data_IF_986037804597
#
_entry.id   IF_986037804597
#
_cell.length_a   1.000
_cell.length_b   1.000
_cell.length_c   1.000
_cell.angle_alpha   90.00
_cell.angle_beta   90.00
_cell.angle_gamma   90.00
#
_symmetry.space_group_name_H-M   'P 1'
#
loop_
_entity.id
_entity.type
_entity.pdbx_description
1 polymer ?
#
# COMPACT_ATOMS: atom_id res chain seq x y z
N UNK A 1 14.78 5.66 4.96
CA UNK A 1 15.70 5.16 4.00
C UNK A 1 15.59 4.53 2.55
N UNK A 2 14.37 4.18 2.50
CA UNK A 2 13.69 4.68 1.26
C UNK A 2 13.91 5.77 0.03
N UNK A 3 12.74 6.30 0.96
CA UNK A 3 12.85 7.97 0.74
C UNK A 3 14.22 8.86 0.44
N UNK A 4 14.71 8.73 0.96
CA UNK A 4 15.95 9.43 1.57
C UNK A 4 17.31 8.45 0.32
N UNK A 5 17.22 7.00 -0.05
CA UNK A 5 17.98 6.94 -0.87
C UNK A 5 17.88 6.43 -1.69
N UNK A 6 17.03 7.39 -2.59
CA UNK A 6 16.83 7.08 -4.31
C UNK A 6 16.07 5.91 -4.73
N UNK A 7 15.47 5.16 -4.58
CA UNK A 7 14.47 4.50 -4.57
C UNK A 7 13.36 4.86 -5.42
N UNK A 8 13.20 4.26 -6.71
CA UNK A 8 12.46 4.93 -7.56
C UNK A 8 10.48 4.20 -6.72
N UNK A 9 10.89 3.20 -6.29
CA UNK A 9 9.17 2.85 -6.06
C UNK A 9 9.17 2.08 -4.91
N UNK A 10 8.11 1.60 -4.15
CA UNK A 10 8.03 0.87 -2.83
C UNK A 10 6.52 -0.03 -2.77
N UNK A 11 7.00 -1.32 -3.20
CA UNK A 11 5.65 -2.30 -3.24
C UNK A 11 5.43 -3.11 -2.24
N UNK A 12 4.08 -2.83 -1.69
CA UNK A 12 3.52 -4.42 -1.13
C UNK A 12 2.65 -5.36 -1.35
N UNK A 13 3.04 -6.37 -1.29
CA UNK A 13 2.35 -7.64 -1.46
C UNK A 13 0.84 -7.71 0.02
N UNK A 14 -0.33 -8.22 -0.81
CA UNK A 14 -1.24 -8.73 0.21
C UNK A 14 -1.25 -9.68 0.56
N UNK A 15 -1.58 -10.06 1.98
CA UNK A 15 -1.31 -11.56 2.30
C UNK A 15 -2.62 -11.26 3.70
N UNK A 16 -2.98 -12.47 3.71
CA UNK A 16 -3.78 -12.57 5.07
C UNK A 16 -3.68 -13.63 5.43
N UNK A 17 -3.59 -13.87 7.31
CA UNK A 17 -3.07 -14.72 7.83
C UNK A 17 -2.12 -15.87 7.43
N UNK A 18 -1.12 -15.10 7.20
CA UNK A 18 0.21 -15.77 7.09
C UNK A 18 1.41 -14.84 7.56
N UNK A 19 2.74 -15.38 7.50
CA UNK A 19 3.55 -14.69 8.26
C UNK A 19 4.14 -13.67 7.23
N UNK A 20 4.09 -13.55 5.71
CA UNK A 20 4.35 -12.87 4.75
C UNK A 20 4.21 -11.83 4.53
N UNK A 21 3.45 -11.37 5.25
CA UNK A 21 3.25 -9.57 5.39
C UNK A 21 2.18 -8.91 6.59
N UNK A 22 2.32 -8.29 7.80
CA UNK A 22 2.48 -8.02 8.78
C UNK A 22 1.14 -7.08 8.76
N UNK A 23 1.16 -6.13 7.24
CA UNK A 23 -0.23 -4.81 7.13
C UNK A 23 -1.53 -6.11 5.92
N UNK A 24 -2.31 -5.96 6.78
CA UNK A 24 -3.44 -7.06 5.92
C UNK A 24 -4.09 -5.80 5.36
N UNK A 25 -4.18 -4.78 5.36
CA UNK A 25 -4.91 -3.43 4.71
C UNK A 25 -3.49 -2.52 4.05
N UNK A 26 -3.10 -3.23 2.60
CA UNK A 26 -2.37 -2.21 2.31
C UNK A 26 -2.14 -0.82 2.20
N UNK A 27 -3.25 -0.28 1.70
CA UNK A 27 -3.94 1.50 1.55
C UNK A 27 -3.28 1.94 2.88
N UNK A 28 -4.03 1.44 3.86
CA UNK A 28 -3.98 2.35 5.22
C UNK A 28 -2.56 2.08 5.61
N UNK A 29 -1.32 0.80 5.30
CA UNK A 29 -0.08 1.00 5.47
C UNK A 29 0.81 2.28 4.39
N UNK A 30 0.07 1.96 3.12
CA UNK A 30 0.52 2.82 1.82
C UNK A 30 0.22 4.90 2.61
N UNK A 31 -0.82 4.81 2.98
CA UNK A 31 -1.64 5.69 3.30
C UNK A 31 -0.60 6.86 4.53
N UNK A 32 -0.02 5.82 5.55
CA UNK A 32 1.36 5.83 6.73
C UNK A 32 2.56 6.65 6.09
N UNK A 33 2.61 5.86 5.35
CA UNK A 33 4.11 5.87 3.97
C UNK A 33 3.89 7.35 3.48
N UNK A 34 3.04 7.49 2.79
CA UNK A 34 2.88 8.94 1.86
C UNK A 34 3.04 10.01 3.42
N UNK A 35 2.92 9.83 4.09
CA UNK A 35 2.73 11.28 5.25
C UNK A 35 4.42 11.24 5.89
N UNK A 36 5.30 10.09 5.22
CA UNK A 36 6.36 10.42 6.19
C UNK A 36 7.17 9.98 5.04
N UNK A 37 6.87 10.10 3.57
CA UNK A 37 8.01 9.97 2.50
C UNK A 37 7.64 11.69 1.55
N UNK A 38 8.78 12.16 1.02
CA UNK A 38 8.52 13.22 0.65
C UNK A 38 8.33 12.67 -1.36
N UNK A 39 9.12 11.86 -2.24
CA UNK A 39 9.37 11.88 -3.04
C UNK A 39 9.03 10.63 -3.21
N UNK A 40 9.54 8.87 -2.79
CA UNK A 40 9.46 8.31 -2.65
C UNK A 40 7.47 7.49 -3.40
N UNK A 41 7.78 6.86 -4.06
CA UNK A 41 6.49 6.52 -4.92
C UNK A 41 6.17 5.39 -4.40
N UNK A 42 5.02 4.77 -4.12
CA UNK A 42 4.56 3.78 -3.78
C UNK A 42 3.09 3.07 -4.39
N UNK A 43 2.99 2.05 -4.23
CA UNK A 43 1.68 1.05 -4.55
C UNK A 43 1.58 -0.62 -4.22
N UNK A 44 0.29 -0.88 -3.90
CA UNK A 44 -0.25 -2.01 -3.47
C UNK A 44 0.24 -2.89 -4.67
N UNK A 45 1.22 -4.54 -4.50
CA UNK A 45 1.53 -5.63 -5.15
C UNK A 45 0.99 -7.03 -4.88
N UNK A 46 -0.10 -7.16 -4.84
CA UNK A 46 -1.11 -6.58 -5.30
C UNK A 46 -2.64 -6.56 -4.23
N UNK A 47 -3.79 -5.85 -4.93
CA UNK A 47 -4.74 -5.39 -4.00
C UNK A 47 -5.53 -7.23 -4.76
N UNK A 48 -5.92 -7.78 -3.57
CA UNK A 48 -6.52 -8.87 -4.40
C UNK A 48 -8.48 -8.87 -4.44
N UNK A 49 -8.26 -8.12 -5.65
CA UNK A 49 -9.47 -7.52 -6.06
C UNK A 49 -11.10 -8.40 -5.18
N UNK A 50 -11.00 -9.14 -5.59
CA UNK A 50 -12.23 -10.30 -5.43
C UNK A 50 -12.57 -10.25 -3.77
N UNK A 51 -11.94 -9.90 -3.10
CA UNK A 51 -11.98 -9.52 -1.84
C UNK A 51 -12.65 -8.20 -0.96
N UNK A 52 -12.45 -7.14 -1.80
CA UNK A 52 -13.09 -6.24 -1.77
C UNK A 52 -14.84 -5.88 -1.94
N UNK A 53 -15.15 -4.66 -1.49
CA UNK A 53 -16.05 -3.96 -2.26
C UNK A 53 -15.89 -3.02 -3.26
N UNK A 54 -16.66 -3.28 -4.57
CA UNK A 54 -15.74 -2.17 -4.98
C UNK A 54 -15.56 -0.85 -5.22
N UNK A 55 -16.56 -0.31 -4.53
CA UNK A 55 -17.13 1.10 -4.67
C UNK A 55 -16.36 1.56 -3.20
N UNK A 56 -16.30 0.97 -2.04
CA UNK A 56 -15.44 1.18 -0.86
C UNK A 56 -13.74 1.01 -1.53
N UNK A 57 -13.85 0.01 -2.16
CA UNK A 57 -11.86 0.25 -3.05
C UNK A 57 -11.70 1.00 -3.74
N UNK A 58 -12.67 1.39 -4.41
CA UNK A 58 -12.20 2.95 -5.46
C UNK A 58 -12.07 3.92 -4.21
N UNK A 59 -13.15 4.68 -3.14
CA UNK A 59 -12.68 5.30 -2.46
C UNK A 59 -11.77 5.38 -1.56
N UNK A 60 -11.06 4.46 -1.61
CA UNK A 60 -10.21 3.71 -0.29
C UNK A 60 -8.95 4.48 -1.11
N UNK A 61 -8.93 3.80 -2.28
CA UNK A 61 -7.38 4.22 -3.34
C UNK A 61 -7.45 5.76 -3.70
N UNK A 62 -8.66 6.66 -3.64
CA UNK A 62 -8.75 8.01 -4.13
C UNK A 62 -8.08 8.96 -3.02
N UNK A 63 -7.85 8.44 -1.75
CA UNK A 63 -7.70 9.36 -0.50
C UNK A 63 -6.57 9.02 -0.19
N UNK A 64 -5.71 8.11 -0.95
CA UNK A 64 -3.83 7.87 -0.22
C UNK A 64 -3.59 8.80 -1.83
#
# INVERSE_FOLDING_TARGET
>A
LADAGGIYSYHVAQHHHSPLCLAPNQLVLLAAAAQRTKQLRFGPLVLVLPLHHPIRLLEEICMV
#
